data_IF_163787001172
#
_entry.id   IF_163787001172
#
_cell.length_a   1.000
_cell.length_b   1.000
_cell.length_c   1.000
_cell.angle_alpha   90.00
_cell.angle_beta   90.00
_cell.angle_gamma   90.00
#
_symmetry.space_group_name_H-M   'P 1'
#
loop_
_entity.id
_entity.type
_entity.pdbx_description
1 polymer ?
#
# COMPACT_ATOMS: atom_id res chain seq x y z
N UNK A 1 5.80 -16.62 13.03
CA UNK A 1 4.66 -15.79 14.05
C UNK A 1 5.19 -14.19 12.99
N UNK A 2 5.98 -14.18 12.59
CA UNK A 2 6.78 -13.07 12.04
C UNK A 2 5.41 -12.23 11.07
N UNK A 3 4.95 -12.51 9.80
CA UNK A 3 4.15 -12.44 9.12
C UNK A 3 3.00 -12.28 9.67
N UNK A 4 2.74 -12.71 10.90
CA UNK A 4 1.12 -12.44 11.00
C UNK A 4 1.50 -10.75 12.04
N UNK A 5 2.51 -11.05 12.94
CA UNK A 5 2.55 -9.39 13.61
C UNK A 5 2.64 -8.34 12.36
N UNK A 6 3.38 -8.44 10.83
CA UNK A 6 3.49 -7.74 10.32
C UNK A 6 2.16 -7.22 9.76
N UNK A 7 1.47 -8.04 9.57
CA UNK A 7 -0.48 -7.45 9.40
C UNK A 7 -0.90 -6.74 10.83
N UNK A 8 -0.78 -7.38 11.82
CA UNK A 8 -1.28 -6.99 13.08
C UNK A 8 -0.38 -5.02 12.81
N UNK A 9 0.78 -5.19 12.50
CA UNK A 9 1.18 -3.61 12.36
C UNK A 9 0.39 -2.71 11.58
N UNK A 10 0.15 -3.13 10.18
CA UNK A 10 -0.69 -2.49 9.06
C UNK A 10 -2.32 -2.07 9.96
N UNK A 11 -3.07 -3.33 10.81
CA UNK A 11 -4.06 -2.92 11.19
C UNK A 11 -4.23 -1.48 12.50
N UNK A 12 -2.94 -1.93 13.35
CA UNK A 12 -3.33 -1.05 14.74
C UNK A 12 -2.61 0.27 14.00
N UNK A 13 -1.68 0.32 12.90
CA UNK A 13 -1.52 1.82 12.80
C UNK A 13 -2.12 2.15 11.49
N UNK A 14 -3.39 1.33 11.20
CA UNK A 14 -4.63 1.68 9.95
C UNK A 14 -4.04 2.33 8.70
N UNK A 15 -2.96 1.51 8.34
CA UNK A 15 -1.96 1.98 7.22
C UNK A 15 -3.15 1.18 6.34
N UNK A 16 -3.31 2.34 5.20
CA UNK A 16 -3.92 2.22 3.73
C UNK A 16 -3.43 1.24 2.74
N UNK A 17 -3.89 0.22 2.54
CA UNK A 17 -3.46 -1.11 1.76
C UNK A 17 -3.86 -0.59 0.33
N UNK A 18 -3.42 -1.08 -0.70
CA UNK A 18 -3.51 -1.11 -2.11
C UNK A 18 -4.01 -2.61 -2.45
N UNK A 19 -5.59 -2.81 -3.16
CA UNK A 19 -5.70 -4.21 -3.30
C UNK A 19 -5.55 -3.78 -5.37
N UNK A 20 -4.80 -4.78 -5.65
CA UNK A 20 -4.51 -5.08 -6.96
C UNK A 20 -5.27 -6.51 -7.34
N UNK A 21 -5.63 -6.72 -8.88
CA UNK A 21 -5.18 -7.67 -9.56
C UNK A 21 -4.94 -7.99 -10.80
N UNK A 22 -4.17 -8.83 -10.94
CA UNK A 22 -3.33 -8.68 -11.92
C UNK A 22 -3.49 -8.81 -13.36
N UNK A 23 -4.49 -9.32 -13.64
CA UNK A 23 -4.74 -9.35 -15.38
C UNK A 23 -6.22 -8.33 -15.27
N UNK A 24 -6.11 -7.50 -14.25
CA UNK A 24 -7.43 -6.50 -14.65
C UNK A 24 -6.67 -5.40 -14.24
N UNK A 25 -6.88 -3.97 -15.14
CA UNK A 25 -6.56 -3.05 -14.80
C UNK A 25 -7.12 -2.34 -13.56
N UNK A 26 -7.64 -2.75 -12.39
CA UNK A 26 -8.42 -2.57 -11.68
C UNK A 26 -7.68 -2.68 -10.15
N UNK A 27 -8.17 -1.60 -9.42
CA UNK A 27 -7.56 -1.54 -8.15
C UNK A 27 -8.61 -0.66 -7.30
N UNK A 28 -8.07 -0.97 -5.54
CA UNK A 28 -8.83 -0.33 -4.43
C UNK A 28 -7.94 0.42 -3.68
N UNK A 29 -8.73 1.02 -2.92
CA UNK A 29 -7.63 1.31 -0.96
C UNK A 29 -9.01 0.88 -0.27
N UNK A 30 -8.28 0.09 0.90
CA UNK A 30 -8.77 -0.24 2.14
C UNK A 30 -8.04 -0.30 3.20
N UNK A 31 -8.29 -0.79 4.11
CA UNK A 31 -7.52 -1.26 5.63
C UNK A 31 -7.85 -2.65 5.84
N UNK A 32 -6.64 -2.93 7.17
CA UNK A 32 -7.12 -4.10 7.90
C UNK A 32 -7.73 -3.61 8.86
N UNK A 33 -8.95 -4.44 9.22
CA UNK A 33 -9.67 -3.83 10.68
C UNK A 33 -9.73 -4.91 11.36
N UNK A 34 -9.44 -6.02 11.15
CA UNK A 34 -9.07 -7.22 12.04
C UNK A 34 -8.03 -8.33 11.87
N UNK A 35 -7.87 -8.67 12.84
CA UNK A 35 -6.81 -10.02 12.54
C UNK A 35 -6.94 -10.86 13.50
N UNK A 36 -6.98 -12.52 13.48
CA UNK A 36 -7.28 -13.17 14.31
C UNK A 36 -6.39 -14.35 14.30
N UNK A 37 -5.21 -14.37 14.55
CA UNK A 37 -4.32 -15.06 14.96
C UNK A 37 -4.26 -16.55 14.99
N UNK A 38 -5.44 -16.97 16.00
CA UNK A 38 -5.75 -18.03 16.24
C UNK A 38 -6.67 -19.24 15.58
N UNK A 39 -7.58 -18.01 14.66
CA UNK A 39 -8.23 -19.04 13.60
C UNK A 39 -7.50 -18.76 11.90
N UNK A 40 -6.67 -17.91 11.97
CA UNK A 40 -5.38 -17.45 10.73
C UNK A 40 -5.91 -16.95 9.68
N UNK A 41 -6.85 -16.18 10.24
CA UNK A 41 -7.35 -15.20 9.41
C UNK A 41 -7.01 -13.52 9.45
N UNK A 42 -7.55 -12.37 8.62
CA UNK A 42 -7.26 -11.35 8.89
C UNK A 42 -8.70 -10.64 7.81
N UNK A 43 -8.94 -9.67 8.55
CA UNK A 43 -10.06 -9.02 7.75
C UNK A 43 -9.98 -7.88 7.14
N UNK A 44 -10.59 -7.63 5.84
CA UNK A 44 -10.25 -6.49 5.01
C UNK A 44 -11.65 -5.43 5.14
N UNK A 45 -11.13 -4.29 5.33
CA UNK A 45 -12.77 -2.94 5.29
C UNK A 45 -13.20 -3.69 3.55
N UNK A 46 -14.54 -2.90 3.15
CA UNK A 46 -15.00 -2.27 2.08
C UNK A 46 -14.30 -1.99 1.02
N UNK A 47 -14.22 -2.33 -0.09
CA UNK A 47 -13.88 -2.26 -1.34
C UNK A 47 -14.73 -0.94 -1.91
N UNK A 48 -14.00 -0.06 -2.29
CA UNK A 48 -14.83 1.24 -2.89
C UNK A 48 -15.27 0.91 -4.32
N UNK A 49 -14.78 0.18 -4.92
CA UNK A 49 -14.87 -0.01 -6.40
C UNK A 49 -15.64 -1.28 -6.55
N UNK A 50 -16.45 -0.68 -7.33
CA UNK A 50 -17.84 -2.00 -7.94
C UNK A 50 -17.00 -3.08 -8.62
N UNK A 51 -16.27 -2.80 -9.58
CA UNK A 51 -15.78 -3.67 -10.11
C UNK A 51 -14.62 -4.81 -9.16
N UNK A 52 -13.79 -3.85 -8.35
CA UNK A 52 -12.65 -4.77 -7.16
C UNK A 52 -13.98 -5.36 -6.69
N UNK A 53 -15.07 -5.02 -5.67
CA UNK A 53 -16.12 -5.63 -5.15
C UNK A 53 -17.02 -7.09 -5.81
N UNK A 54 -17.42 -6.63 -7.24
CA UNK A 54 -17.33 -8.07 -8.51
C UNK A 54 -16.32 -9.48 -8.38
N UNK A 55 -15.32 -8.52 -8.89
CA UNK A 55 -13.86 -9.81 -8.84
C UNK A 55 -13.36 -10.46 -7.63
N UNK A 56 -13.95 -9.58 -6.39
CA UNK A 56 -13.64 -10.36 -5.12
C UNK A 56 -14.20 -11.87 -5.07
N UNK A 57 -15.99 -11.40 -4.89
CA UNK A 57 -17.18 -12.26 -5.21
C UNK A 57 -17.27 -13.25 -5.53
N UNK A 58 -16.57 -12.85 -7.19
CA UNK A 58 -16.12 -14.06 -8.52
C UNK A 58 -14.84 -14.91 -7.68
N UNK A 59 -14.46 -14.71 -6.60
CA UNK A 59 -13.14 -15.41 -6.53
C UNK A 59 -11.55 -15.27 -6.88
N UNK A 60 -11.94 -14.13 -8.10
CA UNK A 60 -10.48 -13.75 -8.34
C UNK A 60 -9.27 -12.91 -7.02
N UNK A 61 -8.46 -13.84 -7.49
CA UNK A 61 -7.19 -13.35 -6.54
C UNK A 61 -6.46 -12.44 -6.79
N UNK A 62 -6.02 -11.83 -5.77
CA UNK A 62 -5.68 -10.26 -5.65
C UNK A 62 -4.40 -10.16 -4.69
N UNK A 63 -3.85 -8.98 -5.40
CA UNK A 63 -2.31 -8.90 -4.64
C UNK A 63 -2.72 -7.20 -3.42
N UNK A 64 -2.60 -7.36 -2.36
CA UNK A 64 -1.83 -6.70 -1.43
C UNK A 64 -0.39 -6.04 -1.42
N UNK A 65 -0.58 -3.99 -1.15
CA UNK A 65 0.42 -3.80 -1.10
C UNK A 65 0.17 -2.81 -0.02
N UNK A 66 1.25 -2.50 0.78
CA UNK A 66 1.31 -1.48 2.08
C UNK A 66 2.41 -1.14 2.06
N UNK A 67 2.10 0.33 3.02
CA UNK A 67 4.03 1.13 3.47
C UNK A 67 3.64 0.84 4.69
N UNK A 68 4.74 -0.04 5.60
CA UNK A 68 5.25 -0.19 7.10
C UNK A 68 6.19 0.53 7.19
N UNK A 69 5.98 1.84 8.15
CA UNK A 69 7.49 2.37 8.64
C UNK A 69 8.02 2.66 7.46
N UNK A 70 7.81 3.12 6.41
CA UNK A 70 8.89 3.65 5.18
C UNK A 70 9.14 2.17 4.30
N UNK A 71 8.53 0.42 4.98
CA UNK A 71 9.00 -0.27 4.61
C UNK A 71 7.77 -0.98 3.05
N UNK A 72 7.82 -1.29 2.11
CA UNK A 72 7.33 -1.97 1.14
C UNK A 72 6.85 -3.47 1.75
N UNK A 73 5.78 -3.52 2.15
CA UNK A 73 4.93 -4.93 2.40
C UNK A 73 4.04 -5.04 0.93
N UNK A 74 4.55 -6.54 0.65
CA UNK A 74 3.49 -7.19 -0.38
C UNK A 74 3.04 -8.63 -0.34
N UNK A 75 1.31 -9.01 -0.36
CA UNK A 75 1.43 -10.33 -0.77
C UNK A 75 0.40 -10.15 -1.21
N UNK A 76 0.57 -11.42 -2.20
CA UNK A 76 0.21 -11.77 -3.59
C UNK A 76 -0.40 -13.40 -3.27
N UNK A 77 -1.82 -13.24 -4.32
CA UNK A 77 -2.14 -14.34 -4.75
C UNK A 77 -3.43 -14.29 -3.71
N UNK A 78 -3.45 -13.69 -2.80
CA UNK A 78 -4.82 -14.01 -2.00
C UNK A 78 -6.30 -14.33 -2.27
N UNK A 79 -7.00 -14.20 -1.73
CA UNK A 79 -8.04 -14.74 -1.79
C UNK A 79 -8.72 -14.59 -0.88
N UNK A 80 -10.23 -14.24 -0.72
CA UNK A 80 -11.41 -14.12 0.19
C UNK A 80 -11.77 -15.64 0.74
N UNK A 81 -12.06 -16.07 1.50
CA UNK A 81 -12.42 -16.99 2.42
C UNK A 81 -13.80 -17.09 2.76
N UNK A 82 -14.71 -15.70 3.32
CA UNK A 82 -15.39 -15.30 3.56
C UNK A 82 -16.19 -13.70 3.18
N UNK A 83 -17.34 -13.63 2.76
CA UNK A 83 -17.79 -12.40 2.89
C UNK A 83 -19.37 -12.15 3.73
N UNK A 84 -18.76 -11.09 4.65
CA UNK A 84 -20.14 -10.85 5.20
C UNK A 84 -20.66 -9.18 5.28
N UNK A 85 -21.42 -8.83 5.01
CA UNK A 85 -22.05 -7.52 4.41
C UNK A 85 -23.10 -7.42 5.88
N UNK A 86 -23.12 -6.34 6.11
CA UNK A 86 -24.09 -5.39 7.08
C UNK A 86 -24.28 -4.12 6.69
N UNK A 87 -25.04 -3.16 7.54
CA UNK A 87 -25.84 -1.94 7.41
C UNK A 87 -24.02 -0.79 6.76
N UNK A 88 -23.28 -1.28 7.79
CA UNK A 88 -21.94 -0.61 7.55
C UNK A 88 -20.89 -0.70 6.36
N UNK A 89 -21.03 -1.88 5.94
CA UNK A 89 -20.45 -2.18 4.52
C UNK A 89 -20.02 -3.51 4.44
N UNK A 90 -19.16 -4.18 3.10
CA UNK A 90 -18.50 -5.25 3.31
C UNK A 90 -17.89 -5.39 3.64
N UNK A 91 -17.24 -6.72 4.71
CA UNK A 91 -16.22 -6.75 5.24
C UNK A 91 -15.46 -8.48 4.24
N UNK A 92 -14.02 -8.45 4.07
CA UNK A 92 -13.41 -9.47 3.18
C UNK A 92 -12.34 -10.71 4.43
N UNK A 93 -12.85 -11.69 4.68
CA UNK A 93 -11.96 -12.83 5.77
C UNK A 93 -11.12 -13.25 4.26
N UNK A 94 -9.33 -12.81 4.98
CA UNK A 94 -8.27 -13.33 3.83
C UNK A 94 -7.83 -14.40 4.91
N UNK A 95 -7.34 -15.59 4.44
CA UNK A 95 -6.63 -16.31 5.27
C UNK A 95 -5.13 -15.80 5.17
N UNK A 96 -4.72 -15.94 6.55
CA UNK A 96 -3.24 -15.23 6.51
C UNK A 96 -1.87 -16.06 5.45
N UNK A 97 -1.34 -15.18 4.85
CA UNK A 97 -0.45 -15.99 3.91
C UNK A 97 1.00 -16.77 4.34
N UNK A 98 0.97 -17.83 3.70
CA UNK A 98 2.34 -18.14 4.63
C UNK A 98 4.08 -17.39 4.03
N UNK A 99 3.48 -16.37 3.04
CA UNK A 99 4.88 -15.55 2.78
C UNK A 99 4.48 -14.13 2.18
N UNK A 100 5.00 -13.39 1.95
CA UNK A 100 4.84 -11.69 2.10
C UNK A 100 6.68 -11.20 1.57
N UNK A 101 6.49 -10.32 0.52
CA UNK A 101 7.36 -9.72 0.57
C UNK A 101 7.61 -8.26 1.29
N UNK A 102 8.84 -8.19 2.09
CA UNK A 102 9.39 -6.97 3.05
C UNK A 102 10.69 -6.37 2.31
N UNK A 103 10.23 -5.08 1.54
CA UNK A 103 11.54 -4.42 1.35
C UNK A 103 12.20 -3.39 1.39
N UNK A 104 12.69 -3.36 2.43
CA UNK A 104 13.69 -1.89 3.29
C UNK A 104 14.57 -1.92 1.37
N UNK A 105 13.86 -0.52 0.95
CA UNK A 105 14.72 0.03 -0.16
C UNK A 105 15.55 1.04 0.13
N UNK A 106 15.47 1.95 1.24
CA UNK A 106 16.48 2.82 1.20
C UNK A 106 17.80 2.69 2.58
N UNK A 107 18.48 2.76 2.16
CA UNK A 107 19.92 3.19 2.72
C UNK A 107 20.45 4.43 3.96
N UNK A 108 19.70 5.14 3.99
CA UNK A 108 19.61 6.65 4.58
C UNK A 108 18.15 7.07 5.01
N UNK A 109 17.72 7.43 6.03
CA UNK A 109 16.37 8.15 6.52
C UNK A 109 16.38 9.67 5.92
N UNK A 110 14.96 9.38 5.60
CA UNK A 110 14.51 10.26 4.63
C UNK A 110 13.89 11.74 5.81
N UNK A 111 14.34 13.03 6.41
CA UNK A 111 13.53 14.11 6.74
C UNK A 111 13.03 14.51 6.03
N UNK A 112 11.58 15.37 6.83
CA UNK A 112 10.63 15.88 5.69
C UNK A 112 11.01 16.93 6.40
N UNK A 113 11.02 17.57 5.19
CA UNK A 113 10.34 19.94 5.47
C UNK A 113 9.33 19.65 5.38
N UNK A 114 8.75 20.13 6.59
CA UNK A 114 7.64 20.88 6.75
C UNK A 114 6.65 21.74 6.52
N UNK A 115 5.42 21.70 6.16
CA UNK A 115 4.55 22.50 5.43
C UNK A 115 4.48 24.01 5.75
N UNK A 116 5.34 24.27 6.80
CA UNK A 116 5.58 25.90 7.67
C UNK A 116 6.47 26.72 7.46
N UNK A 117 7.69 25.37 6.39
CA UNK A 117 9.10 26.06 5.99
C UNK A 117 9.51 25.82 4.20
N UNK A 118 8.86 26.57 3.70
CA UNK A 118 9.52 26.37 2.33
C UNK A 118 10.70 26.60 2.19
N UNK A 119 11.43 25.43 1.55
CA UNK A 119 13.07 25.38 1.13
C UNK A 119 13.28 25.83 -0.54
N UNK A 120 13.01 26.54 -0.95
CA UNK A 120 13.43 26.55 -1.94
C UNK A 120 14.57 25.84 -2.97
N UNK A 121 14.51 25.06 -3.76
CA UNK A 121 15.08 24.68 -4.79
C UNK A 121 15.41 24.92 -5.99
N UNK A 122 16.34 25.16 -6.86
CA UNK A 122 16.79 25.42 -7.87
C UNK A 122 17.59 24.52 -8.55
N UNK A 123 17.48 23.42 -9.64
CA UNK A 123 17.87 22.69 -10.45
C UNK A 123 18.12 23.17 -11.54
N UNK A 124 19.82 23.24 -11.93
CA UNK A 124 20.11 23.83 -13.33
C UNK A 124 20.57 22.59 -14.01
N UNK A 125 20.38 22.59 -15.39
CA UNK A 125 21.12 20.97 -16.15
C UNK A 125 21.54 22.13 -17.44
N UNK A 126 22.79 20.87 -18.17
CA UNK A 126 23.16 21.60 -19.37
C UNK A 126 23.11 19.90 -20.19
N UNK A 127 22.15 19.78 -21.07
CA UNK A 127 22.31 18.54 -21.97
C UNK A 127 23.94 18.82 -23.50
N UNK A 128 24.52 18.56 -23.19
CA UNK A 128 26.00 18.54 -24.00
C UNK A 128 25.37 17.91 -25.28
N UNK A 129 24.45 17.09 -25.86
CA UNK A 129 24.48 16.58 -27.24
C UNK A 129 23.33 17.68 -28.11
N UNK A 130 22.44 18.00 -26.69
CA UNK A 130 20.95 18.84 -27.75
C UNK A 130 21.74 20.41 -27.40
N UNK A 131 22.77 20.87 -26.67
CA UNK A 131 23.39 21.91 -26.33
C UNK A 131 22.22 22.69 -25.92
N UNK A 132 21.73 22.36 -25.25
CA UNK A 132 19.97 23.06 -24.11
C UNK A 132 20.80 23.12 -22.86
N UNK A 133 20.38 24.32 -21.90
CA UNK A 133 20.32 24.74 -20.61
C UNK A 133 19.37 25.09 -20.22
N UNK A 134 18.89 24.54 -19.35
CA UNK A 134 17.60 25.50 -18.44
C UNK A 134 17.68 24.97 -16.88
N UNK A 135 17.34 26.37 -16.01
CA UNK A 135 16.96 26.09 -15.11
C UNK A 135 15.63 25.88 -14.36
N UNK A 136 15.36 24.53 -13.44
CA UNK A 136 13.57 23.99 -12.60
C UNK A 136 14.28 24.95 -11.48
N UNK A 137 12.96 26.21 -10.58
CA UNK A 137 12.53 26.05 -9.34
C UNK A 137 11.44 25.18 -8.94
N UNK A 138 11.54 24.87 -7.85
CA UNK A 138 10.78 23.85 -6.81
C UNK A 138 10.79 23.98 -5.37
N UNK A 139 9.92 23.46 -4.73
CA UNK A 139 10.51 23.41 -3.39
C UNK A 139 10.88 21.81 -2.88
N UNK A 140 11.81 21.84 -2.20
CA UNK A 140 11.98 20.60 -1.19
C UNK A 140 11.12 19.90 -0.28
N UNK A 141 10.85 18.74 -0.79
CA UNK A 141 9.77 18.05 0.13
C UNK A 141 10.23 17.33 1.42
N UNK A 142 11.56 16.38 0.60
CA UNK A 142 12.48 15.33 1.66
C UNK A 142 13.66 15.40 1.31
N UNK A 143 14.78 14.94 2.51
CA UNK A 143 16.56 14.80 1.99
C UNK A 143 16.36 13.72 2.65
N UNK A 144 17.14 12.74 2.13
CA UNK A 144 18.22 11.67 2.83
C UNK A 144 19.39 12.22 2.99
#
# INVERSE_FOLDING_TARGET
MQIARIIQSLRDDHQLIGVSFRDRNEGSQSIIVDVDLDAGFFSVDELPSAGCRQLVSDGEPFDIRAELNGVDVGMAGLKVSEISEDDQGALYQVPIPKRISYVQRREAFRARVTGLTEVPVALSWTDEETSTSGELEAALDDIS
#
